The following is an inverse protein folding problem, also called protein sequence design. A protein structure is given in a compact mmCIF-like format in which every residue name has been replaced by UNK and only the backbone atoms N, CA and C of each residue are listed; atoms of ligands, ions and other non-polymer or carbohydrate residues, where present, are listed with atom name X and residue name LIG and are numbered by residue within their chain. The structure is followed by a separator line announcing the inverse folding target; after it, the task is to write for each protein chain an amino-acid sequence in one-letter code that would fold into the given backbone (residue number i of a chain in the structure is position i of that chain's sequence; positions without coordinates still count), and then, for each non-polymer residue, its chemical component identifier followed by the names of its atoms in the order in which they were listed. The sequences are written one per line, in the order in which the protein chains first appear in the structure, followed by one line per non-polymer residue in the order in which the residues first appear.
data_IF_869163682436
#
_entry.id   IF_869163682436
#
_cell.length_a   1.000
_cell.length_b   1.000
_cell.length_c   1.000
_cell.angle_alpha   90.00
_cell.angle_beta   90.00
_cell.angle_gamma   90.00
#
_symmetry.space_group_name_H-M   'P 1'
#
loop_
_entity.id
_entity.type
_entity.pdbx_description
1 polymer ?
#
# COMPACT_ATOMS: atom_id res chain seq x y z
N UNK A 1 -4.07 21.58 9.29
CA UNK A 1 -4.37 21.64 7.96
C UNK A 1 -3.97 19.93 7.07
N UNK A 2 -3.25 19.28 8.00
CA UNK A 2 -2.67 17.95 7.17
C UNK A 2 -3.58 16.84 7.29
N UNK A 3 -4.68 16.96 8.44
CA UNK A 3 -5.51 16.24 8.67
C UNK A 3 -6.73 15.89 7.68
N UNK A 4 -7.39 16.64 6.52
CA UNK A 4 -7.99 16.92 5.81
C UNK A 4 -7.08 16.31 4.50
N UNK A 5 -6.05 16.60 3.87
CA UNK A 5 -5.47 15.98 2.87
C UNK A 5 -5.49 14.72 3.27
N UNK A 6 -4.99 13.91 4.33
CA UNK A 6 -4.52 12.35 4.55
C UNK A 6 -5.72 11.91 4.20
N UNK A 7 -7.92 12.62 4.54
CA UNK A 7 -8.86 11.88 4.59
C UNK A 7 -9.27 11.72 2.73
N UNK A 8 -8.99 13.28 2.35
CA UNK A 8 -9.10 13.25 1.06
C UNK A 8 -8.62 11.42 -0.06
N UNK A 9 -6.78 11.53 0.17
CA UNK A 9 -6.01 10.67 -0.18
C UNK A 9 -6.85 9.62 -0.10
N UNK A 10 -7.22 9.13 1.58
CA UNK A 10 -8.04 7.68 1.32
C UNK A 10 -9.43 7.32 0.96
N UNK A 11 -9.77 8.69 0.59
CA UNK A 11 -10.86 8.73 0.00
C UNK A 11 -11.00 8.64 -1.58
N UNK A 12 -9.77 9.00 -1.97
CA UNK A 12 -9.51 8.81 -3.62
C UNK A 12 -8.78 7.35 -3.76
N UNK A 13 -8.13 6.63 -2.69
CA UNK A 13 -7.68 5.25 -2.74
C UNK A 13 -8.56 4.28 -3.06
N UNK A 14 -9.61 4.28 -2.53
CA UNK A 14 -11.31 3.25 -2.02
C UNK A 14 -11.45 3.16 -3.00
N UNK A 15 -12.07 2.03 -3.29
CA UNK A 15 -12.57 1.12 -4.25
C UNK A 15 -11.78 0.18 -4.99
N UNK A 16 -12.42 -0.69 -5.82
CA UNK A 16 -12.22 -1.70 -6.96
C UNK A 16 -10.84 -1.26 -7.58
N UNK A 17 -9.55 -1.44 -7.60
CA UNK A 17 -8.45 -1.44 -8.80
C UNK A 17 -7.65 -2.79 -9.15
N UNK A 18 -7.69 -2.43 -10.89
CA UNK A 18 -6.87 -3.49 -11.68
C UNK A 18 -5.42 -3.34 -11.40
N UNK A 19 -4.76 -3.88 -11.10
CA UNK A 19 -2.92 -3.43 -10.85
C UNK A 19 -2.30 -4.23 -11.68
N UNK A 20 -1.58 -3.88 -12.46
CA UNK A 20 -0.10 -3.98 -13.53
C UNK A 20 0.92 -3.67 -12.76
N UNK A 21 1.75 -4.97 -12.30
CA UNK A 21 3.09 -4.42 -11.55
C UNK A 21 3.95 -4.86 -11.79
N UNK A 22 5.07 -4.26 -12.25
CA UNK A 22 6.48 -4.70 -12.90
C UNK A 22 7.68 -4.69 -12.17
N UNK A 23 8.40 -5.67 -11.60
CA UNK A 23 9.47 -5.75 -10.29
C UNK A 23 10.42 -6.08 -11.26
N UNK A 24 11.70 -5.50 -10.64
CA UNK A 24 13.10 -6.03 -11.06
C UNK A 24 13.60 -6.52 -10.10
N UNK A 25 14.07 -7.48 -10.21
CA UNK A 25 14.75 -7.90 -9.02
C UNK A 25 16.23 -8.00 -9.43
N UNK A 26 16.58 -7.45 -8.49
CA UNK A 26 18.48 -6.47 -8.90
C UNK A 26 19.66 -7.75 -9.15
N UNK A 27 19.64 -8.55 -7.91
CA UNK A 27 20.74 -9.67 -7.69
C UNK A 27 20.00 -10.99 -8.53
N UNK A 28 19.16 -11.05 -9.37
CA UNK A 28 18.85 -12.18 -10.25
C UNK A 28 18.79 -11.72 -12.04
N UNK A 29 19.16 -10.51 -11.95
CA UNK A 29 18.63 -9.84 -13.38
C UNK A 29 17.37 -10.05 -14.02
N UNK A 30 16.04 -10.49 -12.46
CA UNK A 30 14.51 -11.26 -13.08
C UNK A 30 13.62 -10.05 -13.23
N UNK A 31 12.85 -10.01 -13.95
CA UNK A 31 11.60 -9.02 -14.30
C UNK A 31 10.25 -10.04 -14.05
N UNK A 32 9.96 -9.75 -13.41
CA UNK A 32 8.28 -10.79 -13.44
C UNK A 32 7.40 -8.98 -13.36
N UNK A 33 6.51 -9.88 -13.90
CA UNK A 33 5.29 -9.19 -14.42
C UNK A 33 3.54 -9.69 -13.38
N UNK A 34 2.76 -9.10 -12.87
CA UNK A 34 2.15 -9.54 -11.85
C UNK A 34 0.69 -8.95 -12.33
N UNK A 35 -0.44 -9.35 -12.56
CA UNK A 35 -1.68 -8.85 -12.32
C UNK A 35 -2.43 -9.22 -11.49
N UNK A 36 -3.23 -7.93 -10.81
CA UNK A 36 -4.33 -8.48 -9.34
C UNK A 36 -5.52 -7.51 -9.93
N UNK A 37 -6.26 -7.64 -8.76
CA UNK A 37 -6.81 -7.07 -8.24
C UNK A 37 -7.04 -6.57 -6.72
N UNK A 38 -7.29 -5.57 -6.52
CA UNK A 38 -7.44 -4.98 -5.25
C UNK A 38 -8.48 -4.26 -5.11
N UNK A 39 -9.19 -4.80 -3.74
CA UNK A 39 -9.99 -4.12 -2.85
C UNK A 39 -9.96 -2.97 -2.12
N UNK A 40 -9.59 -2.08 -1.70
CA UNK A 40 -9.55 -1.47 -0.84
C UNK A 40 -10.10 -0.64 -0.31
N UNK A 41 -11.45 -1.11 0.65
CA UNK A 41 -11.93 -0.82 2.20
C UNK A 41 -11.71 0.38 3.09
N UNK A 42 -11.91 1.46 2.97
CA UNK A 42 -11.75 2.40 3.88
C UNK A 42 -12.21 2.20 5.27
N UNK A 43 -11.75 0.94 6.35
CA UNK A 43 -12.49 0.30 7.47
C UNK A 43 -13.30 1.82 8.53
N UNK A 44 -11.81 2.51 8.51
CA UNK A 44 -11.67 3.71 9.93
C UNK A 44 -11.42 4.86 9.17
N UNK A 45 -12.75 5.74 10.09
CA UNK A 45 -13.03 7.06 9.40
C UNK A 45 -12.23 8.08 10.28
N UNK A 46 -11.68 7.73 11.43
CA UNK A 46 -10.86 8.22 12.61
C UNK A 46 -9.43 8.18 12.27
N UNK A 47 -9.03 8.69 11.43
CA UNK A 47 -7.55 8.61 10.73
C UNK A 47 -7.11 10.39 11.66
N UNK A 48 -7.50 10.17 12.77
CA UNK A 48 -6.82 11.88 13.51
C UNK A 48 -5.88 11.77 14.19
N UNK A 49 -4.96 11.08 14.00
CA UNK A 49 -3.49 11.17 14.89
C UNK A 49 -2.60 10.07 14.02
N UNK A 50 -2.57 9.98 13.41
CA UNK A 50 -0.65 9.41 12.97
C UNK A 50 0.62 9.49 13.75
N UNK A 51 0.25 9.44 14.92
CA UNK A 51 1.31 9.07 15.62
C UNK A 51 1.77 7.60 15.85
N UNK A 52 0.67 7.00 15.61
CA UNK A 52 1.07 5.21 15.86
C UNK A 52 2.25 5.07 14.84
N UNK A 53 3.30 4.15 15.53
CA UNK A 53 4.46 3.47 15.09
C UNK A 53 3.71 2.32 14.29
N UNK A 54 2.77 1.64 14.28
CA UNK A 54 2.61 0.54 14.34
C UNK A 54 0.69 0.31 13.40
N UNK A 55 0.72 0.06 12.11
CA UNK A 55 -0.75 -0.40 11.19
C UNK A 55 -0.83 -1.69 11.13
N UNK A 56 -1.94 -2.29 11.30
CA UNK A 56 -2.32 -3.45 10.91
C UNK A 56 -2.85 -3.87 9.71
N UNK A 57 -2.22 -4.65 8.42
CA UNK A 57 -2.99 -4.36 7.36
C UNK A 57 -3.34 -6.00 7.25
N UNK A 58 -5.10 -5.98 7.15
CA UNK A 58 -5.64 -7.67 6.81
C UNK A 58 -5.95 -7.40 5.87
N UNK A 59 -5.11 -8.86 4.92
CA UNK A 59 -5.62 -9.41 3.64
C UNK A 59 -6.37 -10.59 3.62
N UNK A 60 -7.73 -10.53 2.85
CA UNK A 60 -8.44 -11.32 2.56
C UNK A 60 -8.21 -12.17 1.03
N UNK A 61 -7.54 -12.94 0.22
CA UNK A 61 -7.69 -13.57 -1.05
C UNK A 61 -8.94 -14.25 -1.19
N UNK A 62 -9.80 -13.45 -1.83
CA UNK A 62 -11.05 -14.20 -2.41
C UNK A 62 -10.93 -14.91 -3.26
N UNK A 63 -9.54 -14.61 -4.28
CA UNK A 63 -9.49 -15.50 -5.93
C UNK A 63 -7.95 -15.47 -5.69
N UNK A 64 -7.55 -16.43 -6.46
CA UNK A 64 -5.81 -16.50 -7.27
C UNK A 64 -5.00 -14.85 -7.18
N UNK A 65 -6.01 -13.73 -7.95
CA UNK A 65 -5.43 -12.70 -8.04
C UNK A 65 -6.63 -11.59 -7.59
N UNK A 66 -7.23 -12.05 -6.85
CA UNK A 66 -8.26 -10.91 -5.89
C UNK A 66 -7.92 -10.80 -4.58
N UNK A 67 -7.44 -9.55 -3.89
CA UNK A 67 -7.38 -9.54 -2.77
C UNK A 67 -8.07 -8.59 -1.81
N UNK A 68 -8.77 -8.45 -1.16
CA UNK A 68 -9.31 -7.37 -0.48
C UNK A 68 -8.37 -6.78 0.69
N UNK A 69 -8.01 -6.08 0.62
CA UNK A 69 -7.07 -5.39 1.84
C UNK A 69 -8.19 -4.02 2.31
N UNK A 70 -7.76 -4.33 3.94
CA UNK A 70 -8.09 -3.43 4.77
C UNK A 70 -7.05 -2.73 5.95
N UNK A 71 -7.21 -2.01 6.35
CA UNK A 71 -6.04 -1.52 7.51
C UNK A 71 -6.97 -0.66 8.88
N UNK A 72 -6.20 -1.39 9.57
CA UNK A 72 -6.44 -0.87 11.10
C UNK A 72 -5.25 -0.81 11.79
N UNK A 73 -5.90 0.66 12.86
CA UNK A 73 -4.87 1.03 14.06
C UNK A 73 -4.42 0.17 14.86
N UNK A 74 -5.63 -0.30 15.58
CA UNK A 74 -5.20 -1.12 16.60
C UNK A 74 -5.87 -2.84 16.41
N UNK A 75 -5.10 -3.70 16.93
CA UNK A 75 -4.96 -5.33 16.58
C UNK A 75 -6.63 -5.85 16.61
N UNK A 76 -7.22 -6.75 15.66
CA UNK A 76 -8.29 -6.56 15.79
C UNK A 76 -8.26 -7.97 16.36
N UNK A 77 -9.49 -8.19 17.23
CA UNK A 77 -9.32 -9.35 18.29
C UNK A 77 -9.87 -11.04 17.99
N UNK A 78 -10.45 -10.80 16.91
CA UNK A 78 -11.58 -11.89 16.02
C UNK A 78 -10.97 -12.08 14.87
N UNK A 79 -9.84 -13.36 14.08
CA UNK A 79 -9.46 -13.11 12.84
C UNK A 79 -9.41 -14.26 12.55
N UNK A 80 -10.56 -14.94 12.03
CA UNK A 80 -10.72 -16.55 11.45
C UNK A 80 -10.30 -16.05 10.38
N UNK A 81 -9.11 -17.07 9.38
CA UNK A 81 -9.03 -16.76 7.74
C UNK A 81 -8.52 -15.74 7.18
N UNK A 82 -7.90 -14.57 7.86
CA UNK A 82 -7.79 -13.68 7.51
C UNK A 82 -6.26 -12.89 7.56
N UNK A 83 -4.97 -12.84 6.51
CA UNK A 83 -3.51 -12.44 6.42
C UNK A 83 -3.37 -11.39 7.59
N UNK A 84 -3.48 -11.16 9.10
CA UNK A 84 -3.08 -10.17 9.23
C UNK A 84 -1.31 -9.92 9.34
N UNK A 85 -0.80 -8.27 9.03
CA UNK A 85 0.32 -8.37 8.68
C UNK A 85 0.60 -6.94 9.60
N UNK A 86 1.34 -6.73 10.80
CA UNK A 86 1.91 -5.09 11.35
C UNK A 86 3.04 -4.66 10.39
N UNK A 87 2.68 -3.55 10.07
CA UNK A 87 4.21 -2.62 9.81
C UNK A 87 4.51 -1.86 10.32
N UNK A 88 6.07 -1.73 11.29
CA UNK A 88 6.11 -0.98 12.26
C UNK A 88 7.22 0.50 11.71
N UNK A 89 7.13 1.17 11.62
CA UNK A 89 7.78 2.22 11.58
C UNK A 89 7.51 3.26 10.61
N UNK A 90 5.66 2.63 10.32
CA UNK A 90 5.38 3.41 9.08
C UNK A 90 5.17 4.94 8.98
N UNK A 91 5.74 5.43 8.04
CA UNK A 91 5.38 6.65 7.56
C UNK A 91 4.74 7.19 6.72
N UNK A 92 4.27 8.25 6.53
CA UNK A 92 3.38 8.35 5.20
C UNK A 92 3.88 10.20 4.86
N UNK A 93 4.00 10.61 3.40
CA UNK A 93 4.47 11.91 3.57
C UNK A 93 3.21 12.09 2.10
N UNK A 94 2.67 13.46 2.46
CA UNK A 94 1.86 14.32 1.28
C UNK A 94 2.76 15.29 0.66
N UNK A 95 3.39 15.04 -0.47
CA UNK A 95 4.01 15.95 -0.88
C UNK A 95 3.18 16.79 -1.36
N UNK A 96 1.47 16.58 -2.15
CA UNK A 96 0.74 17.08 -2.98
C UNK A 96 -0.70 16.51 -2.57
N UNK A 97 -1.71 17.13 -2.95
CA UNK A 97 -3.13 16.74 -2.80
C UNK A 97 -3.61 14.88 -3.60
N UNK A 98 -2.89 14.90 -4.59
CA UNK A 98 -2.63 13.63 -5.21
C UNK A 98 -0.95 13.21 -5.00
N UNK A 99 -0.07 13.02 -4.31
CA UNK A 99 1.09 12.49 -4.17
C UNK A 99 1.18 12.17 -2.73
N UNK A 100 1.57 10.59 -2.70
CA UNK A 100 1.87 9.92 -1.35
C UNK A 100 3.55 9.40 -1.67
N UNK A 101 4.21 9.63 -0.73
CA UNK A 101 5.50 9.22 -0.38
C UNK A 101 5.21 8.29 1.05
N UNK A 102 5.66 6.66 0.96
CA UNK A 102 5.26 6.23 2.11
C UNK A 102 6.71 4.65 2.09
N UNK A 103 7.18 5.03 3.71
CA UNK A 103 8.05 4.25 4.06
C UNK A 103 7.84 3.09 5.41
N UNK A 104 8.23 2.02 5.27
CA UNK A 104 7.63 0.98 6.35
C UNK A 104 8.55 -0.09 6.39
N UNK A 105 8.57 -1.00 7.51
CA UNK A 105 9.70 -2.09 7.86
C UNK A 105 9.02 -3.37 8.07
N UNK A 106 9.18 -4.48 7.10
CA UNK A 106 8.70 -6.01 7.62
C UNK A 106 9.94 -6.40 8.12
N UNK A 107 10.12 -7.13 9.09
CA UNK A 107 11.32 -7.96 9.48
C UNK A 107 12.68 -7.32 9.03
N UNK A 108 13.58 -7.92 8.09
CA UNK A 108 14.37 -7.04 7.76
C UNK A 108 14.25 -6.72 6.47
N UNK A 109 13.24 -6.24 6.08
CA UNK A 109 13.00 -5.31 4.87
C UNK A 109 12.56 -4.02 5.47
N UNK A 110 13.69 -3.06 4.45
CA UNK A 110 13.12 -1.65 4.14
C UNK A 110 11.78 -1.38 3.04
N UNK A 111 10.97 -1.15 3.35
CA UNK A 111 10.15 -0.61 1.57
C UNK A 111 10.01 0.69 1.99
N UNK A 112 10.32 1.57 0.60
CA UNK A 112 10.02 2.73 0.43
C UNK A 112 9.00 2.91 -0.85
N UNK A 113 8.22 3.70 -0.67
CA UNK A 113 7.56 4.12 -1.93
C UNK A 113 7.02 5.73 -2.46
N UNK A 114 6.26 5.81 -3.74
CA UNK A 114 5.38 6.66 -3.76
C UNK A 114 4.79 6.26 -4.54
N UNK A 115 3.37 7.04 -4.29
CA UNK A 115 2.07 6.96 -5.03
C UNK A 115 1.34 7.87 -5.54
N UNK A 116 1.36 8.82 -7.07
CA UNK A 116 0.34 9.42 -7.32
C UNK A 116 -0.92 8.92 -8.05
N UNK A 117 -1.77 9.93 -8.12
CA UNK A 117 -3.04 10.00 -9.12
C UNK A 117 -2.49 10.97 -10.19
N UNK A 118 -2.62 9.91 -11.21
CA UNK A 118 -2.91 11.06 -12.82
C UNK A 118 -3.89 11.51 -12.61
N UNK A 119 -4.81 10.77 -12.83
CA UNK A 119 -5.97 11.33 -12.53
C UNK A 119 -7.22 10.04 -11.23
N UNK A 120 -8.30 11.00 -10.69
CA UNK A 120 -8.84 9.96 -9.90
C UNK A 120 -9.74 8.15 -10.31
N UNK A 121 -9.10 8.06 -11.42
CA UNK A 121 -9.27 6.96 -11.57
C UNK A 121 -8.02 6.22 -12.18
N UNK A 122 -6.87 6.83 -12.27
CA UNK A 122 -5.47 6.37 -12.86
C UNK A 122 -4.29 6.91 -11.37
N UNK A 123 -3.47 5.87 -11.29
CA UNK A 123 -2.57 5.83 -9.83
C UNK A 123 -1.46 5.38 -10.67
N UNK A 124 -0.15 5.64 -10.13
CA UNK A 124 0.90 5.20 -10.49
C UNK A 124 1.66 5.12 -8.86
N UNK A 125 2.47 3.82 -9.02
CA UNK A 125 3.09 3.50 -7.74
C UNK A 125 4.40 3.04 -8.05
N UNK A 126 5.96 3.41 -7.30
CA UNK A 126 6.96 3.33 -7.72
C UNK A 126 7.25 3.11 -6.19
N UNK A 127 8.10 1.41 -5.84
CA UNK A 127 8.01 0.95 -4.65
C UNK A 127 9.61 0.50 -4.62
N UNK A 128 10.33 0.44 -3.90
CA UNK A 128 11.43 -0.19 -3.50
C UNK A 128 11.84 -1.06 -2.51
N UNK A 129 12.36 -2.02 -2.46
CA UNK A 129 12.56 -2.95 -1.63
C UNK A 129 14.62 -3.21 -1.09
N UNK A 130 14.89 -2.77 0.06
CA UNK A 130 16.03 -3.15 0.45
C UNK A 130 16.01 -4.14 1.45
N UNK A 131 17.38 -4.77 1.61
CA UNK A 131 17.51 -5.88 2.61
C UNK A 131 18.92 -5.26 3.08
N UNK A 132 19.41 -5.46 4.18
CA UNK A 132 20.67 -5.32 4.54
C UNK A 132 21.35 -3.61 3.94
N UNK A 133 20.90 -2.79 3.66
CA UNK A 133 21.14 -1.72 3.13
C UNK A 133 21.30 -1.65 1.70
N UNK A 134 21.49 -3.00 1.27
CA UNK A 134 20.97 -3.00 -0.50
C UNK A 134 19.50 -3.25 -0.75
N UNK A 135 19.75 -2.25 -2.13
CA UNK A 135 18.58 -2.48 -2.88
C UNK A 135 18.30 -4.18 -3.41
N UNK A 136 16.93 -4.53 -3.26
CA UNK A 136 16.97 -6.03 -4.43
C UNK A 136 15.96 -5.99 -4.89
N UNK A 137 15.24 -4.98 -5.08
CA UNK A 137 13.46 -5.17 -5.90
C UNK A 137 13.18 -3.31 -5.88
N UNK A 138 12.84 -3.21 -7.32
CA UNK A 138 12.31 -1.95 -7.80
C UNK A 138 10.81 -2.28 -8.19
N UNK A 139 9.73 -2.17 -7.89
CA UNK A 139 8.72 -2.21 -8.92
C UNK A 139 8.15 -0.87 -9.50
N UNK A 140 7.57 -1.25 -10.36
CA UNK A 140 6.51 0.20 -10.82
C UNK A 140 5.07 -0.26 -11.24
N UNK A 141 4.01 0.15 -10.90
CA UNK A 141 2.61 -0.57 -10.68
C UNK A 141 1.73 0.59 -11.00
N UNK A 142 1.12 0.43 -12.46
CA UNK A 142 -0.04 1.36 -12.97
C UNK A 142 -1.50 0.46 -12.11
N UNK A 143 -2.37 1.26 -11.65
CA UNK A 143 -3.65 0.35 -11.17
C UNK A 143 -4.61 1.66 -11.71
N UNK A 144 -5.43 0.71 -12.27
CA UNK A 144 -6.61 1.26 -12.68
C UNK A 144 -7.72 1.29 -11.95
N UNK A 145 -8.45 2.31 -11.81
CA UNK A 145 -9.99 1.72 -10.79
C UNK A 145 -11.01 1.48 -11.45
N UNK A 146 -12.06 0.71 -11.27
CA UNK A 146 -12.91 0.05 -11.92
C UNK A 146 -14.04 -0.09 -11.17
N UNK A 147 -14.52 0.14 -10.01
CA UNK A 147 -15.41 0.42 -9.48
C UNK A 147 -14.61 1.53 -8.18
#
# INVERSE_FOLDING_TARGET
MSTKISLDLAKLNSGKWVTLRTSYFINSNIMDIHRSTINLDNIDSNIHSFHNQQIYILRNNTDINITNVSYSLTKPKDILDIQLQSLDNWSNFNNKSNHTSFFYTIDNLELSGKSWFVNPNLRINIDRIYKNNKCICVSFSSDIKIV
#
